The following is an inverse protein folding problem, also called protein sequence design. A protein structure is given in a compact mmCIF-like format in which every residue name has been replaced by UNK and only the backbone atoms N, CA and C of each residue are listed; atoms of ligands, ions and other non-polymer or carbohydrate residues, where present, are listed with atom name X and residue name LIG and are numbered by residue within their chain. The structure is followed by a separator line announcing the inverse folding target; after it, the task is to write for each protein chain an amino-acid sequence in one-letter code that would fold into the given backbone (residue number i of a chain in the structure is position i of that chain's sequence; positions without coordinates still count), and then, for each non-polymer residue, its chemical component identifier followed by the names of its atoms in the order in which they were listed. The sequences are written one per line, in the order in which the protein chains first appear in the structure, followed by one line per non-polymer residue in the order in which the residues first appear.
data_IF_433441278844
#
_entry.id   IF_433441278844
#
_cell.length_a   1.000
_cell.length_b   1.000
_cell.length_c   1.000
_cell.angle_alpha   90.00
_cell.angle_beta   90.00
_cell.angle_gamma   90.00
#
_symmetry.space_group_name_H-M   'P 1'
#
loop_
_entity.id
_entity.type
_entity.pdbx_description
1 polymer ?
#
# COMPACT_ATOMS: atom_id res chain seq x y z
N UNK A 1 -32.62 11.17 -90.45
CA UNK A 1 -32.80 13.14 -90.19
C UNK A 1 -32.85 13.14 -89.08
N UNK A 2 -31.90 13.75 -88.46
CA UNK A 2 -31.69 15.23 -87.17
C UNK A 2 -33.20 14.81 -86.54
N UNK A 3 -32.56 15.06 -85.31
CA UNK A 3 -31.98 15.83 -84.46
C UNK A 3 -32.67 14.99 -82.31
N UNK A 4 -32.31 14.99 -81.99
CA UNK A 4 -31.08 16.54 -81.15
C UNK A 4 -30.96 16.15 -79.72
N UNK A 5 -29.50 16.73 -79.19
CA UNK A 5 -28.67 17.02 -78.02
C UNK A 5 -29.95 17.81 -77.36
N UNK A 6 -29.92 17.35 -75.68
CA UNK A 6 -29.85 18.68 -74.72
C UNK A 6 -29.45 17.71 -73.04
N UNK A 7 -28.70 18.86 -72.81
CA UNK A 7 -28.31 19.27 -71.62
C UNK A 7 -28.83 19.07 -70.61
N UNK A 8 -29.06 19.29 -68.73
CA UNK A 8 -28.44 19.68 -67.65
C UNK A 8 -28.74 18.91 -66.50
N UNK A 9 -27.79 18.32 -66.08
CA UNK A 9 -26.78 19.29 -64.94
C UNK A 9 -27.41 19.34 -63.73
N UNK A 10 -27.57 19.12 -62.51
CA UNK A 10 -27.18 19.40 -61.37
C UNK A 10 -28.66 19.17 -60.27
N UNK A 11 -29.02 19.19 -58.87
CA UNK A 11 -28.33 18.92 -57.62
C UNK A 11 -29.18 17.73 -56.93
N UNK A 12 -28.43 16.59 -56.22
CA UNK A 12 -27.91 16.57 -54.45
C UNK A 12 -28.24 16.89 -53.45
N UNK A 13 -28.46 16.09 -52.69
CA UNK A 13 -28.96 15.62 -51.21
C UNK A 13 -29.64 15.09 -50.90
N UNK A 14 -29.71 14.13 -49.65
CA UNK A 14 -30.93 13.15 -49.49
C UNK A 14 -30.79 13.07 -48.11
N UNK A 15 -32.45 12.77 -47.88
CA UNK A 15 -32.51 12.54 -46.57
C UNK A 15 -32.85 13.62 -45.05
N UNK A 16 -34.06 13.69 -45.25
CA UNK A 16 -34.79 14.22 -44.05
C UNK A 16 -35.06 13.95 -42.39
N UNK A 17 -35.44 14.29 -41.55
CA UNK A 17 -35.87 13.76 -40.39
C UNK A 17 -34.64 13.76 -39.06
N UNK A 18 -35.26 14.77 -38.39
CA UNK A 18 -35.96 14.44 -36.95
C UNK A 18 -36.75 15.74 -36.41
N UNK A 19 -37.68 15.85 -35.68
CA UNK A 19 -38.51 16.45 -35.43
C UNK A 19 -37.76 16.55 -33.76
N UNK A 20 -37.35 17.97 -32.82
CA UNK A 20 -37.78 17.40 -31.40
C UNK A 20 -38.32 18.96 -31.02
N UNK A 21 -39.47 18.98 -30.61
CA UNK A 21 -40.55 19.78 -29.61
C UNK A 21 -39.70 19.89 -28.45
N UNK A 22 -39.43 21.31 -28.55
CA UNK A 22 -38.69 21.84 -26.88
C UNK A 22 -40.30 21.80 -26.55
N UNK A 23 -40.04 20.75 -24.63
CA UNK A 23 -40.80 21.41 -23.45
C UNK A 23 -40.46 20.77 -22.09
N UNK A 24 -39.58 21.42 -21.48
CA UNK A 24 -39.06 20.31 -20.20
C UNK A 24 -38.93 21.91 -19.48
N UNK A 25 -39.21 22.23 -18.49
CA UNK A 25 -39.53 22.69 -17.10
C UNK A 25 -37.60 22.75 -16.27
N UNK A 26 -37.27 23.70 -16.52
CA UNK A 26 -35.87 23.63 -15.52
C UNK A 26 -36.14 24.31 -14.03
N UNK A 27 -36.18 23.14 -13.41
CA UNK A 27 -36.92 23.40 -12.04
C UNK A 27 -35.18 23.81 -11.24
N UNK A 28 -34.72 23.91 -9.75
CA UNK A 28 -33.05 24.55 -9.43
C UNK A 28 -33.17 22.87 -8.95
N UNK A 29 -32.49 21.81 -9.27
CA UNK A 29 -31.95 20.96 -8.21
C UNK A 29 -31.07 21.33 -7.65
N UNK A 30 -31.03 21.27 -5.98
CA UNK A 30 -30.16 21.68 -5.17
C UNK A 30 -29.16 20.27 -5.75
N UNK A 31 -27.66 20.85 -6.93
CA UNK A 31 -27.34 19.67 -6.93
C UNK A 31 -26.53 20.28 -5.21
N UNK A 32 -26.26 19.10 -4.09
CA UNK A 32 -25.82 18.71 -3.19
C UNK A 32 -24.03 18.47 -3.56
N UNK A 33 -23.18 18.93 -3.78
CA UNK A 33 -21.65 19.43 -4.40
C UNK A 33 -21.48 17.97 -3.61
N UNK A 34 -21.39 16.92 -4.46
CA UNK A 34 -20.28 15.95 -4.26
C UNK A 34 -18.94 16.51 -4.97
N UNK A 35 -18.31 17.05 -3.96
CA UNK A 35 -16.94 17.25 -4.14
C UNK A 35 -16.00 16.62 -4.46
N UNK A 36 -16.18 16.43 -6.10
CA UNK A 36 -15.30 15.18 -6.16
C UNK A 36 -13.84 15.90 -6.61
N UNK A 37 -12.61 15.95 -5.46
CA UNK A 37 -11.19 16.29 -5.60
C UNK A 37 -10.90 15.51 -6.87
N UNK A 38 -10.78 16.68 -7.95
CA UNK A 38 -9.93 16.00 -8.82
C UNK A 38 -9.04 15.68 -8.50
N UNK A 39 -8.56 14.34 -8.00
CA UNK A 39 -7.52 13.67 -7.83
C UNK A 39 -6.84 12.99 -9.26
N UNK A 40 -5.64 13.75 -9.86
CA UNK A 40 -4.83 13.48 -11.18
C UNK A 40 -4.41 12.07 -10.55
N UNK A 41 -5.04 10.89 -10.52
CA UNK A 41 -4.50 9.41 -10.23
C UNK A 41 -2.87 9.28 -11.11
N UNK A 42 -2.81 9.71 -12.11
CA UNK A 42 -1.62 9.94 -13.56
C UNK A 42 -0.51 10.51 -12.48
N UNK A 43 -0.87 12.05 -12.27
CA UNK A 43 -0.10 12.36 -11.38
C UNK A 43 0.60 11.97 -10.07
N UNK A 44 -0.08 11.37 -9.24
CA UNK A 44 0.22 10.78 -8.09
C UNK A 44 1.44 9.42 -8.08
N UNK A 45 0.62 8.71 -9.65
CA UNK A 45 1.57 7.85 -9.64
C UNK A 45 2.62 8.19 -10.08
N UNK A 46 3.06 9.34 -10.86
CA UNK A 46 4.42 9.44 -11.29
C UNK A 46 5.02 10.63 -10.21
N UNK A 47 4.42 10.74 -9.21
CA UNK A 47 5.16 11.82 -7.85
C UNK A 47 5.53 10.28 -7.23
N UNK A 48 5.20 9.33 -6.85
CA UNK A 48 5.50 7.97 -6.32
C UNK A 48 6.87 7.70 -6.76
N UNK A 49 6.39 7.30 -8.44
CA UNK A 49 7.64 6.64 -9.02
C UNK A 49 8.67 7.51 -8.74
N UNK A 50 8.52 8.39 -9.20
CA UNK A 50 9.86 9.53 -8.80
C UNK A 50 10.69 9.62 -7.87
N UNK A 51 9.32 9.70 -6.44
CA UNK A 51 10.40 9.77 -5.12
C UNK A 51 10.95 8.70 -4.48
N UNK A 52 10.45 7.48 -5.35
CA UNK A 52 11.03 6.06 -4.75
C UNK A 52 11.98 5.55 -5.61
N UNK A 53 12.08 6.18 -7.17
CA UNK A 53 13.43 5.63 -7.48
C UNK A 53 14.20 7.33 -7.19
N UNK A 54 14.17 8.22 -6.63
CA UNK A 54 15.00 9.36 -6.04
C UNK A 54 15.62 8.18 -4.77
N UNK A 55 14.98 7.93 -3.53
CA UNK A 55 15.30 7.11 -2.26
C UNK A 55 16.24 6.21 -2.72
N UNK A 56 15.84 5.56 -3.80
CA UNK A 56 16.85 4.31 -4.37
C UNK A 56 18.10 4.94 -5.30
N UNK A 57 17.75 5.84 -5.54
CA UNK A 57 19.04 6.30 -5.94
C UNK A 57 20.45 6.76 -5.23
N UNK A 58 19.19 7.98 -3.90
CA UNK A 58 20.23 8.44 -2.69
C UNK A 58 21.07 7.30 -1.69
N UNK A 59 19.88 6.39 -1.79
CA UNK A 59 20.28 5.64 -0.22
C UNK A 59 20.94 4.00 -0.68
N UNK A 60 21.18 3.46 -1.80
CA UNK A 60 20.94 2.40 -2.12
C UNK A 60 21.48 1.74 -3.56
N UNK A 61 21.68 2.83 -4.40
CA UNK A 61 22.32 2.51 -5.43
C UNK A 61 24.20 2.57 -5.84
N UNK A 62 24.61 2.96 -4.12
CA UNK A 62 26.16 2.93 -4.19
C UNK A 62 26.38 1.85 -4.04
N UNK A 63 25.66 0.80 -3.44
CA UNK A 63 26.04 -0.56 -3.40
C UNK A 63 24.85 -1.78 -3.95
N UNK A 64 23.71 -1.46 -4.59
CA UNK A 64 22.91 -2.04 -5.04
C UNK A 64 22.90 -2.02 -7.04
N UNK A 65 23.28 -0.93 -7.74
CA UNK A 65 23.30 -0.56 -9.04
C UNK A 65 25.19 -1.06 -9.63
N UNK A 66 25.19 -1.89 -9.62
CA UNK A 66 26.67 -2.38 -9.99
C UNK A 66 26.73 -4.24 -9.84
N UNK A 67 27.13 -4.43 -11.11
CA UNK A 67 27.34 -6.02 -11.11
C UNK A 67 28.19 -6.62 -10.32
N UNK A 68 28.97 -5.95 -9.96
CA UNK A 68 30.35 -6.34 -9.55
C UNK A 68 30.56 -6.38 -7.67
N UNK A 69 29.61 -5.81 -7.17
CA UNK A 69 29.36 -5.83 -5.66
C UNK A 69 28.58 -7.54 -5.12
N UNK A 70 29.26 -8.23 -4.18
CA UNK A 70 28.72 -9.48 -4.01
C UNK A 70 27.63 -9.38 -2.98
N UNK A 71 26.21 -8.60 -3.97
CA UNK A 71 24.97 -8.63 -3.38
C UNK A 71 23.99 -9.24 -4.40
N UNK A 72 22.45 -9.93 -3.92
CA UNK A 72 22.12 -10.86 -4.83
C UNK A 72 20.91 -10.03 -5.74
N UNK A 73 20.96 -8.73 -5.15
CA UNK A 73 20.55 -7.51 -5.98
C UNK A 73 21.34 -6.55 -6.24
N UNK A 74 21.39 -6.48 -7.96
CA UNK A 74 22.25 -6.03 -8.45
C UNK A 74 21.79 -4.64 -9.09
N UNK A 75 20.68 -4.57 -9.41
CA UNK A 75 20.35 -3.34 -10.33
C UNK A 75 19.01 -2.48 -9.13
N UNK A 76 19.06 -2.08 -8.56
CA UNK A 76 17.99 -1.84 -7.63
C UNK A 76 17.13 0.11 -8.44
N UNK A 77 17.67 0.25 -9.84
CA UNK A 77 17.11 1.17 -10.43
C UNK A 77 16.09 0.74 -11.65
N UNK A 78 16.61 0.06 -12.09
CA UNK A 78 15.87 -1.01 -13.32
C UNK A 78 14.41 -1.56 -12.28
N UNK A 79 13.50 -1.28 -11.96
CA UNK A 79 11.94 -1.14 -11.74
C UNK A 79 11.71 -2.90 -13.06
N UNK A 80 11.94 -2.80 -13.73
CA UNK A 80 11.59 -4.63 -14.37
C UNK A 80 12.51 -5.69 -14.25
N UNK A 81 13.59 -4.86 -13.62
CA UNK A 81 14.65 -5.77 -13.12
C UNK A 81 13.90 -6.69 -11.42
N UNK A 82 13.59 -5.61 -10.96
CA UNK A 82 13.35 -5.46 -9.74
C UNK A 82 12.25 -6.71 -9.47
N UNK A 83 10.87 -6.25 -10.60
CA UNK A 83 10.08 -7.32 -10.33
C UNK A 83 9.94 -8.93 -11.17
N UNK A 84 10.69 -8.94 -12.34
CA UNK A 84 10.85 -10.38 -12.86
C UNK A 84 12.00 -10.95 -12.08
N UNK A 85 12.52 -10.11 -11.41
CA UNK A 85 13.51 -11.49 -10.34
C UNK A 85 12.85 -11.24 -8.58
N UNK A 86 11.48 -11.16 -8.79
CA UNK A 86 11.06 -11.29 -7.53
C UNK A 86 11.57 -10.32 -6.61
N UNK A 87 11.99 -9.66 -6.17
CA UNK A 87 12.39 -8.24 -5.26
C UNK A 87 10.96 -7.66 -4.60
N UNK A 88 10.39 -7.65 -6.24
CA UNK A 88 9.08 -6.79 -5.68
C UNK A 88 8.11 -7.41 -6.36
N UNK A 89 7.46 -7.64 -5.69
CA UNK A 89 5.59 -8.49 -5.73
C UNK A 89 4.76 -7.09 -5.65
N UNK A 90 4.91 -6.64 -7.51
CA UNK A 90 3.74 -5.70 -7.15
C UNK A 90 2.06 -5.54 -6.94
N UNK A 91 1.82 -4.22 -5.88
CA UNK A 91 0.67 -4.42 -5.25
C UNK A 91 0.89 -5.15 -3.51
N UNK A 92 1.63 -5.74 -3.02
CA UNK A 92 2.10 -6.74 -2.56
C UNK A 92 3.63 -6.36 -1.44
N UNK A 93 3.93 -4.61 -0.59
CA UNK A 93 5.20 -4.67 -0.68
C UNK A 93 5.19 -6.02 0.81
N UNK A 94 4.33 -6.48 1.43
CA UNK A 94 4.91 -6.92 2.50
C UNK A 94 5.36 -8.28 1.55
N UNK A 95 5.28 -8.69 0.89
CA UNK A 95 5.87 -9.99 -0.16
C UNK A 95 7.05 -9.17 -1.13
N UNK A 96 7.64 -8.41 -0.90
CA UNK A 96 8.43 -8.05 -1.79
C UNK A 96 9.44 -7.79 -0.87
N UNK A 97 10.73 -8.62 -0.86
CA UNK A 97 11.89 -8.50 -0.45
C UNK A 97 12.90 -7.73 0.03
N UNK A 98 12.72 -6.33 -1.48
CA UNK A 98 13.65 -5.28 -1.41
C UNK A 98 12.77 -4.23 -0.18
N UNK A 99 11.52 -4.24 -0.33
CA UNK A 99 10.32 -3.33 0.84
C UNK A 99 10.98 -4.12 2.51
N UNK A 100 10.70 -5.68 2.38
CA UNK A 100 10.56 -6.16 3.95
C UNK A 100 12.11 -6.34 4.86
N UNK A 101 13.27 -6.09 3.18
CA UNK A 101 14.63 -5.65 3.91
C UNK A 101 15.06 -4.44 4.37
N UNK A 102 14.28 -3.73 3.84
CA UNK A 102 14.68 -2.04 4.46
C UNK A 102 13.84 -1.86 6.00
N UNK A 103 12.01 -2.71 5.98
CA UNK A 103 11.50 -2.40 7.15
C UNK A 103 12.63 -3.07 8.47
N UNK A 104 12.54 -4.27 7.92
CA UNK A 104 13.47 -5.14 9.02
C UNK A 104 15.13 -4.40 9.11
N UNK A 105 15.21 -3.58 8.74
CA UNK A 105 16.53 -2.72 8.71
C UNK A 105 17.49 -3.97 8.79
N UNK A 106 17.68 -4.85 7.72
CA UNK A 106 18.55 -5.62 6.82
C UNK A 106 19.15 -4.84 6.61
N UNK A 107 18.40 -3.66 5.47
CA UNK A 107 18.94 -2.80 4.69
C UNK A 107 18.42 -1.61 5.41
N UNK A 108 19.61 -0.44 5.14
CA UNK A 108 20.66 -0.27 4.38
C UNK A 108 21.88 -1.35 5.33
N UNK A 109 22.92 -2.16 4.77
CA UNK A 109 24.30 -2.73 5.50
C UNK A 109 24.66 -1.44 6.35
N UNK A 110 25.29 -1.80 7.58
CA UNK A 110 25.75 -1.11 8.49
C UNK A 110 25.70 0.97 7.74
N UNK A 111 24.63 1.08 7.38
CA UNK A 111 23.76 2.48 7.24
C UNK A 111 22.61 2.85 7.97
N UNK A 112 22.32 4.39 8.39
CA UNK A 112 21.50 4.62 8.71
C UNK A 112 19.99 4.26 8.49
N UNK A 113 19.06 3.47 9.38
CA UNK A 113 17.90 2.99 9.07
C UNK A 113 17.07 4.03 8.07
N UNK A 114 16.37 3.81 6.98
CA UNK A 114 15.98 4.82 6.14
C UNK A 114 14.41 5.72 7.49
N UNK A 115 13.95 6.51 6.72
CA UNK A 115 12.79 7.55 7.41
C UNK A 115 11.51 6.94 7.48
N UNK A 116 10.50 6.84 8.66
CA UNK A 116 9.26 6.53 8.35
C UNK A 116 8.79 6.79 7.14
N UNK A 117 8.94 8.08 6.58
CA UNK A 117 8.33 8.80 5.91
C UNK A 117 8.91 8.11 4.24
N UNK A 118 10.04 7.94 4.11
CA UNK A 118 10.68 7.63 2.93
C UNK A 118 10.36 5.59 2.59
N UNK A 119 9.98 4.96 3.93
CA UNK A 119 9.76 3.79 4.00
C UNK A 119 8.25 3.89 3.34
N UNK A 120 7.41 5.18 3.84
CA UNK A 120 5.71 4.85 3.61
C UNK A 120 5.64 4.93 2.03
N UNK A 121 6.80 6.27 0.95
CA UNK A 121 6.87 6.15 0.04
C UNK A 121 7.14 4.92 -1.15
N UNK A 122 7.73 3.80 -0.42
CA UNK A 122 8.20 2.67 -0.98
C UNK A 122 7.31 1.65 -1.19
N UNK A 123 6.60 1.71 -0.09
CA UNK A 123 5.42 0.95 0.21
C UNK A 123 4.51 1.23 -0.72
N UNK A 124 4.00 2.33 -0.61
CA UNK A 124 3.49 3.14 -1.35
C UNK A 124 3.26 2.95 -2.83
N UNK A 125 4.59 2.76 -3.32
CA UNK A 125 5.10 3.08 -4.88
C UNK A 125 4.68 1.51 -5.17
N UNK A 126 5.38 0.45 -4.59
CA UNK A 126 4.97 -1.12 -4.46
C UNK A 126 3.57 -1.60 -4.82
N UNK A 127 2.50 -0.97 -3.76
CA UNK A 127 1.08 -1.36 -4.00
C UNK A 127 0.90 -0.66 -5.14
N UNK A 128 1.01 0.49 -5.59
CA UNK A 128 0.39 1.07 -7.07
C UNK A 128 1.37 0.58 -8.08
N UNK A 129 2.41 -0.17 -8.34
CA UNK A 129 2.60 -1.09 -9.39
C UNK A 129 1.48 -2.27 -9.64
N UNK A 130 1.30 -2.84 -8.53
CA UNK A 130 -0.19 -3.73 -8.41
C UNK A 130 -1.76 -3.14 -8.79
N UNK A 131 -1.79 -1.59 -9.14
CA UNK A 131 -3.22 -1.36 -8.89
C UNK A 131 -3.68 -1.00 -7.73
N UNK A 132 -3.07 -1.30 -6.99
CA UNK A 132 -4.12 -1.28 -5.46
C UNK A 132 -3.99 0.09 -4.98
N UNK A 133 -4.84 0.92 -5.34
CA UNK A 133 -4.76 2.25 -5.09
C UNK A 133 -5.62 3.02 -4.05
N UNK A 134 -6.33 2.12 -3.41
CA UNK A 134 -7.37 2.36 -2.23
C UNK A 134 -6.29 2.55 -0.99
N UNK A 135 -5.12 2.54 -0.81
CA UNK A 135 -4.21 3.02 0.17
C UNK A 135 -3.65 4.20 0.08
N UNK A 136 -4.01 5.29 -1.26
CA UNK A 136 -3.63 6.21 -1.17
C UNK A 136 -4.28 7.54 -1.04
N UNK A 137 -5.76 6.90 -1.64
CA UNK A 137 -7.02 8.05 -1.57
C UNK A 137 -7.93 8.37 -0.33
N UNK A 138 -7.58 7.39 0.66
CA UNK A 138 -7.69 7.54 2.23
C UNK A 138 -6.76 8.83 2.85
N UNK A 139 -5.38 9.15 2.85
CA UNK A 139 -4.99 9.61 2.93
C UNK A 139 -4.79 11.52 2.56
N UNK A 140 -5.17 11.63 1.32
CA UNK A 140 -5.37 12.68 0.39
C UNK A 140 -6.76 13.87 0.73
N UNK A 141 -7.48 12.68 1.03
CA UNK A 141 -8.73 13.65 2.11
C UNK A 141 -9.23 14.15 3.24
N UNK A 142 -8.01 14.87 3.94
CA UNK A 142 -8.11 14.83 5.93
C UNK A 142 -6.95 15.59 5.89
N UNK A 143 -6.14 16.30 5.95
CA UNK A 143 -5.72 17.30 6.77
C UNK A 143 -6.82 17.55 7.91
N UNK A 144 -6.68 16.79 9.01
CA UNK A 144 -7.10 17.17 10.30
C UNK A 144 -6.99 16.03 10.65
N UNK A 145 -6.11 16.05 11.98
CA UNK A 145 -5.67 15.74 13.12
C UNK A 145 -6.53 16.12 14.50
N UNK A 146 -7.64 16.10 14.46
CA UNK A 146 -8.73 16.68 15.34
C UNK A 146 -9.25 15.95 16.15
N UNK A 147 -9.62 15.81 17.40
CA UNK A 147 -9.81 14.91 18.09
C UNK A 147 -11.04 14.50 18.40
N UNK A 148 -11.75 13.32 18.21
CA UNK A 148 -13.29 13.10 18.62
C UNK A 148 -13.59 11.07 19.17
N UNK A 149 -13.21 11.49 20.37
CA UNK A 149 -13.59 9.58 20.95
C UNK A 149 -14.81 9.65 20.35
N UNK A 150 -15.05 8.37 19.80
CA UNK A 150 -15.95 6.78 19.35
C UNK A 150 -15.39 6.09 18.71
N UNK A 151 -14.81 5.17 19.77
CA UNK A 151 -14.49 3.71 19.31
C UNK A 151 -14.70 3.16 17.80
N UNK A 152 -13.85 3.38 17.40
CA UNK A 152 -12.73 2.29 16.41
C UNK A 152 -11.98 2.73 15.81
N UNK A 153 -10.63 2.73 16.94
CA UNK A 153 -9.13 2.94 16.12
C UNK A 153 -8.62 1.54 15.84
N UNK A 154 -8.71 1.93 14.24
CA UNK A 154 -8.16 1.02 13.62
C UNK A 154 -6.13 1.02 13.69
N UNK A 155 -5.95 0.26 14.18
CA UNK A 155 -4.56 -0.10 14.17
C UNK A 155 -3.98 -0.06 13.18
N UNK A 156 -2.73 1.19 13.32
CA UNK A 156 -1.77 0.90 12.30
C UNK A 156 -0.56 -0.27 12.56
N UNK A 157 0.49 -0.48 11.80
CA UNK A 157 1.95 -1.32 11.91
C UNK A 157 2.67 -0.31 12.93
N UNK A 158 2.69 0.77 12.90
CA UNK A 158 3.45 1.62 13.53
C UNK A 158 3.29 1.85 15.31
N UNK A 159 1.59 1.73 15.23
CA UNK A 159 1.22 1.41 16.87
C UNK A 159 1.65 0.05 17.11
N UNK A 160 1.50 -0.99 16.51
CA UNK A 160 1.25 -2.67 16.87
C UNK A 160 2.97 -2.74 17.11
N UNK A 161 3.75 -2.31 15.80
CA UNK A 161 5.58 -2.24 16.38
C UNK A 161 5.51 -1.42 17.67
N UNK A 162 5.12 -0.62 17.74
CA UNK A 162 5.46 0.32 19.33
C UNK A 162 5.11 -0.81 20.42
N UNK A 163 4.25 -0.97 20.49
CA UNK A 163 3.59 -1.99 21.35
C UNK A 163 4.53 -3.72 21.33
N UNK A 164 4.63 -4.22 20.40
CA UNK A 164 5.66 -5.26 20.28
C UNK A 164 7.15 -4.83 20.72
N UNK A 165 7.47 -3.61 20.42
CA UNK A 165 9.09 -3.40 21.10
C UNK A 165 9.05 -2.57 22.38
N UNK A 166 8.06 -2.70 22.91
CA UNK A 166 8.01 -1.76 24.73
C UNK A 166 7.33 -2.93 25.46
N UNK A 167 6.64 -4.18 24.62
CA UNK A 167 6.16 -5.43 25.77
C UNK A 167 6.66 -6.49 25.32
N UNK A 168 7.28 -6.94 24.28
CA UNK A 168 7.67 -8.30 23.92
C UNK A 168 8.74 -8.71 23.71
N UNK A 169 9.43 -7.62 23.13
CA UNK A 169 11.11 -7.93 22.69
C UNK A 169 12.11 -7.81 23.95
N UNK A 170 12.07 -7.34 24.80
CA UNK A 170 12.76 -7.87 25.82
C UNK A 170 12.37 -9.01 26.37
N UNK A 171 11.63 -10.13 25.95
CA UNK A 171 12.31 -11.62 26.18
C UNK A 171 11.82 -12.04 24.34
N UNK A 172 11.50 -11.46 23.58
CA UNK A 172 11.43 -11.95 21.94
C UNK A 172 12.37 -11.33 21.16
N UNK A 173 13.47 -10.61 21.50
CA UNK A 173 14.04 -10.17 20.78
C UNK A 173 15.57 -10.40 20.77
N UNK A 174 15.96 -11.71 21.82
CA UNK A 174 16.97 -11.99 21.42
C UNK A 174 17.39 -13.35 21.94
N UNK A 175 18.90 -13.71 22.47
CA UNK A 175 18.82 -15.48 22.35
C UNK A 175 18.59 -16.43 23.66
N UNK A 176 17.15 -15.65 24.41
CA UNK A 176 16.81 -16.13 25.47
C UNK A 176 15.46 -17.01 25.10
N UNK A 177 14.71 -16.92 23.92
CA UNK A 177 13.74 -17.60 23.88
C UNK A 177 13.66 -17.21 21.76
N UNK A 178 15.05 -19.00 20.92
CA UNK A 178 14.87 -18.42 19.52
C UNK A 178 14.30 -18.89 18.82
N UNK A 179 12.66 -18.73 18.84
CA UNK A 179 11.36 -19.33 18.02
C UNK A 179 10.66 -18.20 17.79
N UNK A 180 10.91 -17.01 17.56
CA UNK A 180 9.88 -16.07 17.50
C UNK A 180 10.68 -14.41 17.22
N UNK A 181 11.24 -14.29 16.34
CA UNK A 181 11.80 -13.09 15.95
C UNK A 181 10.59 -12.07 15.70
N UNK A 182 10.61 -10.64 16.28
CA UNK A 182 9.16 -9.93 16.07
C UNK A 182 9.53 -8.70 15.19
N UNK A 183 10.11 -9.50 14.23
CA UNK A 183 10.07 -9.01 12.76
C UNK A 183 9.62 -9.07 11.65
N UNK A 184 8.66 -7.94 11.14
CA UNK A 184 7.12 -7.91 10.53
C UNK A 184 6.90 -9.34 9.77
N UNK A 185 8.05 -9.35 8.82
CA UNK A 185 8.44 -10.83 7.74
C UNK A 185 7.93 -11.56 8.02
N UNK A 186 8.85 -12.27 9.33
CA UNK A 186 8.52 -13.29 10.42
C UNK A 186 6.78 -13.54 11.12
N UNK A 187 6.55 -12.71 11.33
CA UNK A 187 5.08 -12.57 12.23
C UNK A 187 4.49 -12.65 10.99
N UNK A 188 4.43 -12.29 9.68
CA UNK A 188 3.18 -12.61 8.37
C UNK A 188 3.45 -13.92 8.02
N UNK A 189 4.42 -14.65 7.27
CA UNK A 189 4.83 -15.54 6.77
C UNK A 189 5.16 -16.65 7.33
N UNK A 190 4.58 -17.83 7.28
CA UNK A 190 5.04 -19.04 7.51
C UNK A 190 6.11 -19.63 7.82
N UNK A 191 6.78 -19.52 9.05
CA UNK A 191 8.06 -19.70 9.09
C UNK A 191 8.59 -21.28 9.13
N UNK A 192 9.52 -21.57 8.31
CA UNK A 192 9.96 -23.29 7.97
C UNK A 192 10.36 -23.85 9.43
N UNK A 193 10.97 -22.85 10.51
CA UNK A 193 11.93 -23.70 11.35
C UNK A 193 11.06 -24.42 12.37
N UNK A 194 9.40 -23.63 12.43
CA UNK A 194 7.93 -24.11 13.30
C UNK A 194 6.95 -24.32 13.13
N UNK A 195 6.51 -23.74 11.56
CA UNK A 195 5.29 -23.27 10.90
C UNK A 195 4.38 -23.18 11.63
N UNK A 196 4.97 -21.83 12.72
CA UNK A 196 4.24 -20.58 13.48
C UNK A 196 4.16 -19.42 13.01
N UNK A 197 3.45 -19.40 11.96
CA UNK A 197 2.48 -18.14 11.70
C UNK A 197 1.53 -17.67 12.62
N UNK A 198 2.12 -16.36 13.42
CA UNK A 198 2.26 -15.68 14.28
C UNK A 198 0.97 -14.90 14.19
N UNK A 199 0.58 -14.28 13.14
CA UNK A 199 -0.20 -13.50 12.53
C UNK A 199 -0.59 -13.89 10.86
N UNK A 200 -1.94 -14.19 10.55
CA UNK A 200 -2.49 -14.31 9.90
C UNK A 200 -3.42 -13.26 9.21
N UNK A 201 -3.42 -12.54 8.28
CA UNK A 201 -3.71 -11.48 7.99
C UNK A 201 -5.08 -11.54 7.90
N UNK A 202 -6.07 -10.76 8.07
CA UNK A 202 -7.46 -10.57 8.24
C UNK A 202 -8.45 -12.08 8.49
N UNK A 203 -7.35 -12.96 9.85
CA UNK A 203 -7.98 -13.27 10.48
C UNK A 203 -7.68 -13.20 11.68
N UNK A 204 -8.17 -12.41 12.73
CA UNK A 204 -8.09 -12.61 13.86
C UNK A 204 -8.09 -13.77 14.87
N UNK A 205 -9.06 -14.72 14.29
CA UNK A 205 -9.08 -16.05 15.36
C UNK A 205 -8.45 -16.66 15.29
N UNK A 206 -7.77 -16.83 13.61
CA UNK A 206 -6.59 -17.78 13.50
C UNK A 206 -4.68 -16.67 13.76
N UNK A 207 -5.28 -15.54 14.59
CA UNK A 207 -3.89 -15.04 14.46
C UNK A 207 -2.99 -15.61 16.16
N UNK A 208 -2.34 -16.33 16.17
CA UNK A 208 -1.93 -17.01 17.40
C UNK A 208 -1.20 -15.46 18.60
N UNK A 209 -0.63 -14.50 18.02
CA UNK A 209 -0.06 -13.31 18.18
C UNK A 209 -1.85 -12.92 19.08
N UNK A 210 -2.75 -12.68 18.51
CA UNK A 210 -4.14 -12.15 19.35
C UNK A 210 -4.72 -12.90 20.12
N UNK A 211 -4.58 -14.16 20.15
CA UNK A 211 -4.94 -15.25 20.92
C UNK A 211 -3.96 -15.51 22.50
N UNK A 212 -2.91 -15.07 21.80
CA UNK A 212 -2.10 -15.05 23.15
C UNK A 212 -2.03 -13.66 24.22
N UNK A 213 -2.51 -12.65 23.61
CA UNK A 213 -3.24 -11.16 24.26
C UNK A 213 -4.01 -11.23 24.78
N UNK A 214 -5.04 -11.36 23.91
CA UNK A 214 -6.65 -11.29 24.67
C UNK A 214 -7.08 -12.01 25.81
N UNK A 215 -5.94 -13.63 25.79
CA UNK A 215 -6.10 -14.86 27.46
C UNK A 215 -4.99 -14.30 28.06
N UNK A 216 -4.26 -12.74 28.00
CA UNK A 216 -2.81 -12.36 28.73
C UNK A 216 -2.24 -13.29 29.35
N UNK A 217 -2.01 -14.59 28.34
CA UNK A 217 -0.90 -15.38 28.32
C UNK A 217 0.43 -14.92 28.06
N UNK A 218 0.33 -13.87 26.95
CA UNK A 218 1.48 -12.99 26.73
C UNK A 218 0.98 -11.72 26.48
N UNK A 219 2.03 -10.63 27.54
CA UNK A 219 3.31 -11.01 27.89
C UNK A 219 3.09 -11.42 29.02
N UNK A 220 4.00 -12.57 29.57
CA UNK A 220 4.46 -12.94 31.33
C UNK A 220 4.49 -11.80 31.54
N UNK A 221 3.21 -11.75 32.75
CA UNK A 221 3.00 -10.45 34.27
C UNK A 221 2.61 -9.15 33.67
N UNK A 222 2.77 -8.12 33.20
CA UNK A 222 1.98 -6.95 32.83
C UNK A 222 1.26 -7.26 31.43
N UNK A 223 -0.07 -7.39 31.53
CA UNK A 223 -0.76 -7.40 30.28
C UNK A 223 -1.17 -6.63 29.58
N UNK A 224 -1.39 -6.82 28.37
CA UNK A 224 -1.71 -5.21 27.56
C UNK A 224 -3.08 -4.75 27.86
N UNK A 225 -2.84 -3.66 27.73
CA UNK A 225 -3.81 -2.47 28.03
C UNK A 225 -5.37 -3.15 27.21
N UNK A 226 -6.46 -2.65 27.06
CA UNK A 226 -8.12 -3.27 26.43
C UNK A 226 -7.55 -2.28 24.69
N UNK A 227 -7.12 -0.91 25.23
CA UNK A 227 -6.50 -0.28 23.97
C UNK A 227 -5.73 -0.81 23.06
N UNK A 228 -4.62 -1.42 23.81
CA UNK A 228 -3.67 -2.15 23.59
C UNK A 228 -3.91 -3.49 22.52
N UNK A 229 -4.75 -4.47 22.96
CA UNK A 229 -5.31 -5.27 22.38
C UNK A 229 -6.30 -5.01 21.13
N UNK A 230 -7.04 -3.82 21.70
CA UNK A 230 -7.76 -3.63 20.17
C UNK A 230 -6.95 -2.31 18.75
N UNK A 231 -5.98 -2.23 19.02
CA UNK A 231 -5.41 -1.51 18.04
C UNK A 231 -4.82 -2.93 17.27
N UNK A 232 -4.47 -3.91 17.91
CA UNK A 232 -3.90 -5.07 17.47
C UNK A 232 -4.95 -6.32 16.84
N UNK A 233 -5.98 -6.07 17.29
CA UNK A 233 -7.37 -6.99 16.39
C UNK A 233 -7.80 -5.98 15.39
N UNK A 234 -7.98 -4.94 15.23
CA UNK A 234 -8.22 -4.33 14.21
C UNK A 234 -7.37 -3.97 13.24
N UNK A 235 -5.85 -4.06 13.54
CA UNK A 235 -5.41 -4.06 12.61
C UNK A 235 -4.80 -5.63 12.03
N UNK A 236 -4.97 -6.36 12.74
CA UNK A 236 -4.96 -7.68 11.98
C UNK A 236 -6.26 -7.89 10.84
N UNK A 237 -7.28 -7.46 11.25
CA UNK A 237 -8.37 -7.24 11.09
C UNK A 237 -8.58 -6.65 9.43
N UNK A 238 -7.94 -6.04 9.45
CA UNK A 238 -7.39 -4.70 8.32
C UNK A 238 -6.32 -5.84 7.50
N UNK A 239 -6.15 -6.28 7.82
CA UNK A 239 -5.24 -7.46 6.82
C UNK A 239 -3.64 -7.17 7.37
N UNK A 240 -3.39 -6.63 8.77
CA UNK A 240 -2.23 -6.64 9.25
C UNK A 240 -1.18 -5.90 8.23
N UNK A 241 -1.54 -4.93 7.84
CA UNK A 241 -1.13 -4.24 6.77
C UNK A 241 -0.06 -3.30 7.42
N UNK A 242 1.52 -3.39 6.89
CA UNK A 242 2.48 -2.56 7.24
C UNK A 242 2.41 -0.93 6.93
N UNK A 243 1.31 -0.51 7.45
CA UNK A 243 1.02 1.02 7.25
C UNK A 243 1.55 2.17 8.28
#
# INVERSE_FOLDING_TARGET
MRRNMGKSVFYFVVLAVIVSVFYSNCSPTHNSGNGSSNINTAAILQSLQTNSLKILTDKCSSCHNDATVNSTLKDILDVNYLESSGFIDPGSPQTSPLYMSIVDQIMPKNGTPLSAEDIAILRDWIAALGGNFNTFIGAVDGGNTGGGSGNNVQGTFTQVNQILQQRCVNCHGGQQKPNLNLVYAQLIVETTAANLRVITPGDVSNSRLYQSVVTNSMPQGNALTNTQKEIIRTWIAAGARND
#
